data_IF_820081061191
#
_entry.id   IF_820081061191
#
_cell.length_a   1.000
_cell.length_b   1.000
_cell.length_c   1.000
_cell.angle_alpha   90.00
_cell.angle_beta   90.00
_cell.angle_gamma   90.00
#
_symmetry.space_group_name_H-M   'P 1'
#
loop_
_entity.id
_entity.type
_entity.pdbx_description
1 polymer ?
#
# COMPACT_ATOMS: atom_id res chain seq x y z
N UNK A 1 -6.97 30.31 -38.62
CA UNK A 1 -7.28 28.62 -38.31
C UNK A 1 -7.37 28.58 -36.87
N UNK A 2 -8.62 28.62 -36.16
CA UNK A 2 -8.98 28.29 -34.68
C UNK A 2 -8.46 27.21 -34.28
N UNK A 3 -7.23 27.02 -33.32
CA UNK A 3 -6.85 25.63 -32.72
C UNK A 3 -8.10 25.07 -31.94
N UNK A 4 -9.01 24.06 -31.82
CA UNK A 4 -9.76 23.78 -31.33
C UNK A 4 -9.14 22.81 -30.31
N UNK A 5 -8.70 23.78 -29.19
CA UNK A 5 -8.11 23.42 -28.30
C UNK A 5 -9.44 21.88 -27.33
N UNK A 6 -8.83 20.87 -27.65
CA UNK A 6 -9.93 19.90 -27.27
C UNK A 6 -9.35 20.25 -25.56
N UNK A 7 -10.76 20.72 -24.33
CA UNK A 7 -10.85 20.76 -23.19
C UNK A 7 -10.85 19.25 -22.64
N UNK A 8 -9.88 19.05 -21.31
CA UNK A 8 -10.09 17.47 -20.99
C UNK A 8 -11.64 17.38 -20.50
N UNK A 9 -12.40 17.95 -20.10
CA UNK A 9 -13.73 18.48 -19.75
C UNK A 9 -14.49 17.82 -20.34
N UNK A 10 -14.77 17.66 -21.80
CA UNK A 10 -15.20 16.92 -22.86
C UNK A 10 -14.61 15.56 -23.14
N UNK A 11 -14.09 15.54 -22.57
CA UNK A 11 -13.47 13.30 -22.49
C UNK A 11 -14.46 12.82 -21.96
N UNK A 12 -14.86 11.82 -22.14
CA UNK A 12 -15.60 11.06 -21.23
C UNK A 12 -14.86 10.37 -19.98
N UNK A 13 -15.82 10.03 -19.24
CA UNK A 13 -15.44 10.19 -17.69
C UNK A 13 -13.79 8.73 -17.47
N UNK A 14 -14.40 7.71 -18.55
CA UNK A 14 -13.09 6.47 -18.55
C UNK A 14 -12.42 6.61 -18.88
N UNK A 15 -11.99 7.55 -19.84
CA UNK A 15 -10.68 8.22 -20.56
C UNK A 15 -10.52 9.55 -19.67
N UNK A 16 -10.73 10.15 -19.04
CA UNK A 16 -10.46 10.82 -17.93
C UNK A 16 -9.42 10.28 -16.47
N UNK A 17 -10.11 9.25 -16.27
CA UNK A 17 -9.95 8.34 -15.71
C UNK A 17 -9.04 7.80 -15.70
N UNK A 18 -8.72 6.79 -16.73
CA UNK A 18 -7.41 6.27 -17.76
C UNK A 18 -6.30 7.10 -17.89
N UNK A 19 -6.57 8.56 -18.58
CA UNK A 19 -5.54 9.56 -18.25
C UNK A 19 -4.55 9.92 -17.03
N UNK A 20 -6.06 10.29 -15.96
CA UNK A 20 -5.36 10.34 -14.47
C UNK A 20 -4.56 8.37 -13.53
N UNK A 21 -5.27 7.66 -14.02
CA UNK A 21 -4.37 6.15 -13.57
C UNK A 21 -2.90 6.18 -14.15
N UNK A 22 -2.69 6.81 -15.18
CA UNK A 22 -1.07 6.69 -15.84
C UNK A 22 -0.13 7.62 -15.20
N UNK A 23 -0.84 8.76 -14.10
CA UNK A 23 0.23 9.43 -13.36
C UNK A 23 0.96 8.86 -12.47
N UNK A 24 2.08 8.99 -11.98
CA UNK A 24 3.04 7.90 -11.29
C UNK A 24 2.71 8.04 -9.84
N UNK A 25 2.92 9.28 -9.34
CA UNK A 25 2.31 9.69 -8.04
C UNK A 25 1.03 9.93 -7.48
N UNK A 26 1.05 9.66 -6.12
CA UNK A 26 -0.71 10.12 -5.50
C UNK A 26 -0.79 12.01 -5.36
N UNK A 27 0.95 12.51 -5.71
CA UNK A 27 1.35 13.60 -5.42
C UNK A 27 0.62 14.42 -6.87
N UNK A 28 1.18 13.85 -7.79
CA UNK A 28 0.67 14.14 -9.28
C UNK A 28 -1.26 13.69 -9.13
N UNK A 29 -1.38 12.90 -9.32
CA UNK A 29 -2.68 12.77 -9.25
C UNK A 29 -3.36 14.12 -8.15
N UNK A 30 -2.94 14.11 -6.87
CA UNK A 30 -3.83 15.22 -6.57
C UNK A 30 -3.84 16.86 -6.85
N UNK A 31 -2.83 17.08 -7.21
CA UNK A 31 -2.49 18.53 -8.20
C UNK A 31 -3.28 18.29 -9.22
N UNK A 32 -3.27 17.34 -10.22
CA UNK A 32 -4.38 17.26 -11.49
C UNK A 32 -5.73 17.64 -10.93
N UNK A 33 -6.18 16.98 -9.81
CA UNK A 33 -7.70 17.04 -9.17
C UNK A 33 -7.80 18.60 -8.37
N UNK A 34 -7.02 19.48 -7.88
CA UNK A 34 -6.53 20.62 -7.13
C UNK A 34 -6.77 21.46 -8.28
N UNK A 35 -6.63 21.12 -9.89
CA UNK A 35 -6.87 22.21 -10.76
C UNK A 35 -8.40 22.45 -11.31
N UNK A 36 -9.47 21.78 -10.82
CA UNK A 36 -10.59 22.03 -11.69
C UNK A 36 -11.62 21.23 -10.77
N UNK A 37 -12.84 21.61 -9.79
CA UNK A 37 -13.75 20.63 -9.13
C UNK A 37 -14.44 19.71 -10.20
N UNK A 38 -14.64 20.16 -11.10
CA UNK A 38 -15.10 18.95 -12.40
C UNK A 38 -14.04 17.84 -12.23
N UNK A 39 -13.26 17.67 -12.63
CA UNK A 39 -11.99 16.99 -12.58
C UNK A 39 -11.76 16.03 -11.43
N UNK A 40 -11.74 16.72 -10.27
CA UNK A 40 -11.49 16.13 -8.79
C UNK A 40 -13.44 14.84 -8.38
N UNK A 41 -13.87 15.76 -8.79
CA UNK A 41 -15.57 14.50 -8.38
C UNK A 41 -15.65 13.88 -9.57
N UNK A 42 -14.65 13.74 -10.95
CA UNK A 42 -14.84 12.78 -11.74
C UNK A 42 -13.49 11.49 -11.87
N UNK A 43 -12.68 12.16 -11.28
CA UNK A 43 -11.31 11.03 -11.05
C UNK A 43 -11.22 10.33 -9.62
N UNK A 44 -11.66 11.39 -8.96
CA UNK A 44 -11.83 10.76 -6.77
C UNK A 44 -13.41 10.33 -6.97
N UNK A 45 -14.28 10.24 -8.12
CA UNK A 45 -15.69 9.48 -7.95
C UNK A 45 -14.76 7.97 -7.08
N UNK A 46 -16.31 7.42 -6.16
CA UNK A 46 -15.98 6.35 -5.31
C UNK A 46 -15.75 4.80 -6.22
N UNK A 47 -16.25 5.13 -7.54
CA UNK A 47 -16.56 3.80 -8.73
C UNK A 47 -15.54 4.25 -10.05
N UNK A 48 -14.72 5.60 -9.32
CA UNK A 48 -13.46 5.35 -10.24
C UNK A 48 -12.41 4.11 -10.59
N UNK A 49 -12.26 3.56 -12.01
CA UNK A 49 -11.55 3.03 -12.22
C UNK A 49 -10.10 3.30 -11.96
N UNK A 50 -9.46 4.38 -11.06
CA UNK A 50 -8.04 4.52 -10.58
C UNK A 50 -8.34 3.90 -9.45
N UNK A 51 -9.21 3.61 -8.58
CA UNK A 51 -8.62 2.90 -7.33
C UNK A 51 -8.29 1.14 -7.90
N UNK A 52 -9.05 0.60 -8.08
CA UNK A 52 -9.20 -0.47 -8.99
C UNK A 52 -7.39 -0.49 -9.03
N UNK A 53 -6.77 0.75 -10.52
CA UNK A 53 -5.22 0.59 -10.98
C UNK A 53 -4.71 0.83 -9.77
N UNK A 54 -4.93 1.45 -9.13
CA UNK A 54 -3.31 1.80 -7.93
C UNK A 54 -3.39 0.86 -6.66
N UNK A 55 -4.73 0.42 -6.61
CA UNK A 55 -4.44 -1.23 -5.89
C UNK A 55 -3.53 -1.95 -6.16
N UNK A 56 -4.18 -2.09 -7.33
CA UNK A 56 -3.62 -3.92 -8.38
C UNK A 56 -1.70 -3.12 -8.44
N UNK A 57 -1.48 -2.19 -8.32
CA UNK A 57 -0.24 -1.22 -8.87
C UNK A 57 0.65 -1.86 -7.27
N UNK A 58 0.25 -1.23 -6.13
CA UNK A 58 0.65 -1.50 -5.03
C UNK A 58 0.36 -2.63 -4.20
N UNK A 59 -0.83 -3.62 -4.15
CA UNK A 59 -0.98 -4.31 -3.47
C UNK A 59 -2.08 -5.15 -4.44
N UNK A 60 -1.66 -6.60 -3.40
CA UNK A 60 -2.87 -8.07 -3.95
C UNK A 60 -4.19 -7.62 -4.13
N UNK A 61 -5.13 -7.86 -5.39
CA UNK A 61 -6.72 -7.54 -5.28
C UNK A 61 -6.86 -8.90 -5.36
N UNK A 62 -7.78 -9.02 -4.78
CA UNK A 62 -8.89 -9.90 -4.85
C UNK A 62 -9.63 -9.67 -6.28
N UNK A 63 -10.56 -10.59 -6.91
CA UNK A 63 -10.92 -10.73 -7.68
C UNK A 63 -12.54 -10.40 -8.19
N UNK A 64 -13.09 -10.06 -7.22
CA UNK A 64 -14.33 -9.53 -6.87
C UNK A 64 -14.54 -8.28 -5.99
N UNK A 65 -13.73 -7.46 -5.76
CA UNK A 65 -13.51 -6.25 -5.03
C UNK A 65 -14.22 -4.97 -6.20
N UNK A 66 -14.67 -4.40 -5.76
CA UNK A 66 -14.78 -3.09 -6.30
C UNK A 66 -13.87 -1.54 -5.99
N UNK A 67 -13.95 -0.86 -7.08
CA UNK A 67 -13.29 0.37 -6.73
C UNK A 67 -13.73 0.96 -5.78
N UNK A 68 -15.34 1.09 -5.32
CA UNK A 68 -15.59 1.80 -4.08
C UNK A 68 -15.40 1.45 -2.55
N UNK A 69 -14.88 -0.32 -2.92
CA UNK A 69 -14.22 -1.00 -1.42
C UNK A 69 -13.06 -0.72 -1.28
N UNK A 70 -12.41 -0.73 -2.79
CA UNK A 70 -10.97 -0.66 -2.52
C UNK A 70 -10.20 1.01 -2.29
N UNK A 71 -11.37 2.41 -2.63
CA UNK A 71 -11.02 3.67 -2.28
C UNK A 71 -10.70 3.66 -1.10
N UNK A 72 -11.71 3.75 -0.08
CA UNK A 72 -10.95 4.24 1.27
C UNK A 72 -10.28 3.24 2.14
N UNK A 73 -9.47 1.80 1.39
CA UNK A 73 -8.15 0.82 1.64
C UNK A 73 -7.36 1.45 1.04
N UNK A 74 -7.46 2.36 0.20
CA UNK A 74 -6.03 2.22 -0.47
C UNK A 74 -5.72 4.06 0.02
N UNK A 75 -6.75 4.72 0.66
CA UNK A 75 -6.19 5.70 0.95
C UNK A 75 -5.65 5.94 2.23
N UNK A 76 -6.45 4.91 3.03
CA UNK A 76 -6.48 4.84 4.29
C UNK A 76 -4.66 4.40 4.68
N UNK A 77 -4.50 3.37 4.14
CA UNK A 77 -2.76 2.74 3.39
C UNK A 77 -1.71 4.31 2.80
N UNK A 78 -2.29 4.38 2.12
CA UNK A 78 -1.99 6.08 1.16
C UNK A 78 -1.37 7.04 2.85
N UNK A 79 -2.11 7.00 3.65
CA UNK A 79 -1.53 8.04 4.42
C UNK A 79 -0.90 7.73 5.91
N UNK A 80 -1.71 6.53 5.88
CA UNK A 80 -1.22 6.17 7.52
C UNK A 80 0.69 5.45 7.33
N UNK A 81 0.77 4.41 6.69
CA UNK A 81 1.87 3.67 5.92
C UNK A 81 2.68 4.54 6.29
N UNK A 82 3.14 5.65 5.54
CA UNK A 82 4.08 6.42 5.32
C UNK A 82 4.67 7.21 6.55
N UNK A 83 3.85 7.10 7.75
CA UNK A 83 4.08 7.84 8.98
C UNK A 83 5.33 7.51 9.73
N UNK A 84 6.48 8.05 10.07
CA UNK A 84 7.16 8.24 10.74
C UNK A 84 6.74 7.81 12.19
N UNK A 85 7.01 6.27 12.56
CA UNK A 85 6.11 6.48 13.77
C UNK A 85 7.55 6.04 14.85
N UNK A 86 8.10 6.27 16.07
CA UNK A 86 8.49 6.27 17.30
C UNK A 86 8.32 4.77 18.01
N UNK A 87 8.22 3.70 18.41
CA UNK A 87 7.86 2.76 18.97
C UNK A 87 8.65 2.59 20.43
N UNK A 88 9.55 3.34 20.61
CA UNK A 88 10.37 3.43 21.73
C UNK A 88 9.12 3.85 23.19
N UNK A 89 8.46 4.92 23.29
CA UNK A 89 7.29 5.01 24.08
C UNK A 89 6.18 3.70 24.57
N UNK A 90 5.11 4.01 25.33
CA UNK A 90 3.95 3.93 25.59
C UNK A 90 3.14 3.54 23.90
N UNK A 91 1.94 2.88 23.37
CA UNK A 91 1.84 2.87 22.77
C UNK A 91 0.84 4.02 22.72
N UNK A 92 1.08 4.98 21.61
CA UNK A 92 -0.18 5.57 21.15
C UNK A 92 -1.49 5.74 20.53
N UNK A 93 -2.34 6.54 19.83
CA UNK A 93 -3.28 5.69 18.73
C UNK A 93 -2.81 6.12 17.43
N UNK A 94 -1.13 6.67 17.13
CA UNK A 94 -1.81 6.64 15.70
C UNK A 94 -0.79 5.54 15.41
N UNK A 95 0.00 4.72 16.34
CA UNK A 95 0.38 3.20 16.35
C UNK A 95 -0.09 2.09 16.64
N UNK A 96 -1.47 2.36 17.21
CA UNK A 96 -2.58 1.84 16.87
C UNK A 96 -2.90 1.65 16.00
N UNK A 97 -3.29 2.49 14.91
CA UNK A 97 -4.04 2.77 13.56
C UNK A 97 -2.92 1.74 12.68
N UNK A 98 -1.50 2.35 13.07
CA UNK A 98 -0.40 2.06 11.77
C UNK A 98 -0.36 0.25 12.32
N UNK A 99 -0.56 -0.02 13.46
CA UNK A 99 -0.43 -1.62 13.55
C UNK A 99 -1.80 -2.15 12.98
N UNK A 100 -2.64 -1.81 12.99
CA UNK A 100 -3.68 -2.09 12.69
C UNK A 100 -4.34 -2.61 11.21
N UNK A 101 -3.82 -1.61 10.01
CA UNK A 101 -3.63 -1.85 9.19
C UNK A 101 -2.62 -2.19 8.27
N UNK A 102 -1.11 -2.89 9.45
CA UNK A 102 -0.21 -3.87 9.17
C UNK A 102 -1.32 -4.96 9.15
N UNK A 103 -1.47 -5.21 10.34
CA UNK A 103 -2.41 -6.57 10.51
C UNK A 103 -3.32 -6.93 9.98
N UNK A 104 -4.44 -5.68 8.84
CA UNK A 104 -4.99 -6.37 8.18
C UNK A 104 -4.55 -6.86 6.89
N UNK A 105 -2.98 -6.13 6.55
CA UNK A 105 -2.28 -6.34 4.78
C UNK A 105 -1.53 -8.01 5.27
N UNK A 106 -1.53 -8.18 6.37
CA UNK A 106 -0.81 -9.26 6.95
C UNK A 106 -1.96 -10.87 6.68
N UNK A 107 -2.89 -10.66 7.31
CA UNK A 107 -4.08 -11.17 7.38
C UNK A 107 -4.63 -10.95 5.30
N UNK A 108 -4.55 -10.43 4.81
CA UNK A 108 -4.94 -10.58 3.40
C UNK A 108 -3.40 -11.08 2.51
N UNK A 109 -2.29 -10.67 2.80
CA UNK A 109 -1.03 -11.51 2.02
C UNK A 109 -0.95 -13.21 2.33
N UNK A 110 -1.91 -14.19 3.57
CA UNK A 110 -1.72 -14.89 4.08
C UNK A 110 -2.93 -15.95 2.86
N UNK A 111 -4.65 -14.72 3.22
CA UNK A 111 -5.49 -15.35 2.64
C UNK A 111 -5.45 -15.30 1.52
N UNK A 112 -5.37 -14.39 0.53
CA UNK A 112 -5.17 -14.12 -0.59
C UNK A 112 -4.78 -14.81 -1.82
N UNK A 113 -6.03 -15.34 -2.60
CA UNK A 113 -4.95 -16.47 -3.64
C UNK A 113 -3.80 -15.60 -4.39
N UNK A 114 -2.71 -15.84 -4.12
CA UNK A 114 -1.75 -14.65 -5.17
C UNK A 114 -1.55 -15.43 -6.65
N UNK A 115 -2.32 -14.05 -7.65
CA UNK A 115 -2.33 -14.71 -8.66
C UNK A 115 -0.81 -14.88 -9.13
N UNK A 116 0.24 -14.14 -8.93
CA UNK A 116 1.97 -14.07 -9.07
C UNK A 116 2.81 -14.65 -7.57
N UNK A 117 3.44 -15.32 -8.16
CA UNK A 117 4.56 -16.26 -7.00
C UNK A 117 4.65 -15.43 -6.17
N UNK A 118 5.04 -13.94 -6.49
CA UNK A 118 5.33 -12.94 -4.81
C UNK A 118 4.17 -12.32 -4.92
N UNK A 119 3.73 -12.01 -3.82
CA UNK A 119 2.77 -11.29 -2.84
C UNK A 119 3.47 -9.96 -2.89
N UNK A 120 2.29 -9.34 -4.08
CA UNK A 120 2.72 -7.18 -3.49
C UNK A 120 2.48 -6.92 -2.12
N UNK A 121 1.11 -7.43 -1.71
CA UNK A 121 1.02 -6.50 -0.48
C UNK A 121 1.85 -7.13 0.59
N UNK A 122 2.87 -8.37 0.66
CA UNK A 122 3.39 -8.94 1.05
C UNK A 122 5.31 -7.90 1.47
N UNK A 123 5.58 -7.98 -0.09
CA UNK A 123 6.67 -6.95 -0.23
C UNK A 123 6.40 -5.57 0.05
N UNK A 124 5.42 -4.63 0.24
CA UNK A 124 4.89 -3.85 0.52
C UNK A 124 5.01 -3.51 2.28
N UNK A 125 4.48 -4.87 3.02
CA UNK A 125 4.60 -4.78 4.71
C UNK A 125 6.16 -4.68 4.52
N UNK A 126 6.94 -5.95 3.89
CA UNK A 126 8.46 -5.41 4.34
C UNK A 126 9.11 -4.25 3.88
N UNK A 127 8.77 -3.69 2.72
CA UNK A 127 9.54 -2.40 2.56
C UNK A 127 9.08 -1.51 3.71
N UNK A 128 7.85 -1.14 4.17
CA UNK A 128 7.23 -0.58 5.63
C UNK A 128 7.44 -0.69 6.75
N UNK A 129 8.03 -2.03 7.15
CA UNK A 129 8.38 -2.55 7.98
C UNK A 129 10.23 -2.46 8.57
N UNK A 130 10.59 -2.37 7.05
CA UNK A 130 12.43 -1.49 6.98
C UNK A 130 12.34 0.20 7.43
N UNK A 131 11.36 0.32 6.91
CA UNK A 131 11.54 1.66 7.47
C UNK A 131 11.57 2.57 8.87
N UNK A 132 10.45 1.62 9.66
CA UNK A 132 10.46 1.77 11.05
C UNK A 132 11.37 1.51 11.54
N UNK A 133 12.15 2.09 13.11
CA UNK A 133 12.59 1.53 14.10
C UNK A 133 11.87 0.02 14.51
N UNK A 134 10.91 -0.44 14.17
CA UNK A 134 10.53 -1.20 15.21
C UNK A 134 10.85 -2.36 16.27
N UNK A 135 12.06 -2.91 15.12
CA UNK A 135 12.85 -4.36 15.50
C UNK A 135 13.91 -3.36 16.44
N UNK A 136 14.42 -2.27 16.37
CA UNK A 136 15.45 -1.62 17.58
C UNK A 136 14.93 -2.02 18.82
N UNK A 137 13.82 -1.96 19.34
CA UNK A 137 13.40 -2.08 20.73
C UNK A 137 11.77 -2.76 20.60
N UNK A 138 12.78 -4.52 20.59
CA UNK A 138 11.71 -5.74 21.03
C UNK A 138 11.53 -5.80 22.22
N UNK A 139 11.90 -5.38 22.93
CA UNK A 139 11.35 -5.46 24.84
C UNK A 139 10.70 -4.02 25.36
N UNK A 140 9.43 -3.90 24.96
CA UNK A 140 8.49 -2.97 25.50
C UNK A 140 8.10 -4.15 26.75
N UNK A 141 8.14 -3.08 28.15
CA UNK A 141 7.73 -3.69 29.17
C UNK A 141 6.08 -4.07 29.14
N UNK A 142 5.07 -3.53 28.78
CA UNK A 142 4.24 -4.24 27.89
C UNK A 142 3.17 -3.93 26.53
N UNK A 143 4.00 -5.01 25.72
CA UNK A 143 3.58 -5.29 24.20
C UNK A 143 1.75 -5.40 24.11
N UNK A 144 1.12 -5.15 23.38
CA UNK A 144 0.50 -5.12 23.04
C UNK A 144 -0.09 -6.57 22.15
N UNK A 145 -0.83 -7.27 22.05
CA UNK A 145 -1.07 -8.61 21.48
C UNK A 145 -1.13 -8.19 20.04
N UNK A 146 -1.05 -7.15 19.51
CA UNK A 146 -1.30 -6.75 18.31
C UNK A 146 0.54 -6.51 17.73
N UNK A 147 0.78 -5.64 18.79
CA UNK A 147 2.44 -5.37 18.71
C UNK A 147 3.18 -6.83 18.48
N UNK A 148 3.08 -7.74 19.34
CA UNK A 148 3.59 -9.27 19.27
C UNK A 148 3.37 -10.10 18.06
N UNK A 149 1.89 -9.85 17.47
CA UNK A 149 1.64 -10.37 16.50
C UNK A 149 2.25 -9.88 14.57
N UNK A 150 2.95 -8.31 14.89
CA UNK A 150 3.39 -7.99 14.04
C UNK A 150 4.83 -7.98 14.08
N UNK A 151 4.93 -8.18 15.34
CA UNK A 151 6.42 -8.73 15.36
C UNK A 151 7.24 -10.13 15.32
N UNK A 152 6.14 -11.02 14.99
CA UNK A 152 6.02 -12.09 14.42
C UNK A 152 6.34 -12.72 13.19
N UNK A 153 5.70 -11.57 12.53
CA UNK A 153 5.83 -11.88 10.76
C UNK A 153 7.00 -11.44 10.36
N UNK A 154 7.71 -10.59 11.49
CA UNK A 154 9.03 -10.03 10.30
C UNK A 154 9.92 -11.24 11.12
N UNK A 155 10.05 -12.02 12.40
CA UNK A 155 10.87 -13.12 12.77
C UNK A 155 10.66 -14.42 12.03
N UNK A 156 9.27 -14.74 11.20
CA UNK A 156 9.26 -15.51 10.35
C UNK A 156 9.96 -15.62 9.04
N UNK A 157 9.88 -13.97 8.56
CA UNK A 157 10.63 -13.39 7.49
C UNK A 157 12.26 -13.31 7.31
N UNK A 158 12.94 -13.46 8.40
CA UNK A 158 14.53 -13.35 8.95
C UNK A 158 15.20 -14.86 8.64
N UNK A 159 14.16 -15.70 9.32
CA UNK A 159 14.43 -17.29 9.16
C UNK A 159 14.57 -18.10 7.51
N UNK A 160 13.38 -17.15 6.76
CA UNK A 160 13.13 -17.99 5.98
C UNK A 160 14.48 -16.96 4.77
N UNK A 161 14.94 -16.14 4.95
CA UNK A 161 16.20 -15.29 4.08
C UNK A 161 17.69 -15.97 4.68
N UNK A 162 17.54 -16.42 6.05
CA UNK A 162 18.55 -17.49 6.45
C UNK A 162 19.23 -18.68 6.03
N UNK A 163 17.89 -19.61 4.98
CA UNK A 163 17.79 -20.66 4.66
C UNK A 163 17.81 -20.71 3.22
N UNK A 164 17.64 -19.45 2.55
CA UNK A 164 18.43 -19.29 1.01
C UNK A 164 19.18 -18.65 0.57
N UNK A 165 20.64 -18.50 1.86
CA UNK A 165 21.90 -17.95 2.05
C UNK A 165 22.70 -18.90 2.17
N UNK A 166 22.34 -19.67 2.54
CA UNK A 166 23.45 -21.27 3.03
C UNK A 166 22.95 -22.06 1.99
N UNK A 167 22.77 -22.25 0.84
CA UNK A 167 22.88 -23.19 0.01
C UNK A 167 23.75 -22.87 -1.73
N UNK A 168 24.61 -21.92 -1.49
CA UNK A 168 25.41 -21.59 -2.49
C UNK A 168 27.06 -20.64 -2.43
N UNK A 169 27.42 -22.34 -1.65
CA UNK A 169 28.56 -22.47 -1.57
C UNK A 169 29.02 -23.03 -3.39
N UNK A 170 29.79 -22.33 -3.85
CA UNK A 170 30.71 -22.81 -5.13
C UNK A 170 31.63 -23.72 -4.94
N UNK A 171 31.10 -25.27 -5.01
CA UNK A 171 32.31 -26.32 -5.41
C UNK A 171 33.37 -25.69 -6.61
N UNK A 172 34.55 -25.44 -5.11
CA UNK A 172 35.76 -25.47 -6.31
C UNK A 172 36.40 -26.81 -6.45
N UNK A 173 36.48 -26.53 -7.66
CA UNK A 173 37.85 -27.58 -8.16
C UNK A 173 38.37 -26.63 -9.31
#
# INVERSE_FOLDING_TARGET
>A
MVSSRGSLLKLPNEILQHIASLMSTDRDLSILCKTCKEINERVMAADSGIWRTRFKEKYDLAKDRTSRELKPEYQTRAIVLPRKLDFKQAENEQQKVWLEVIQTMVKESITLPVQIEISKTYGKIREVMTQVEFLSHPKRNTPSDMFCAVQLVRLFNTITEEEFTNDFSPISA
#
